data_IF_683004095300
#
_entry.id   IF_683004095300
#
_cell.length_a   1.000
_cell.length_b   1.000
_cell.length_c   1.000
_cell.angle_alpha   90.00
_cell.angle_beta   90.00
_cell.angle_gamma   90.00
#
_symmetry.space_group_name_H-M   'P 1'
#
loop_
_entity.id
_entity.type
_entity.pdbx_description
1 polymer ?
#
# COMPACT_ATOMS: atom_id res chain seq x y z
N UNK A 1 -19.46 1.74 -29.65
CA UNK A 1 -20.25 3.03 -28.49
C UNK A 1 -19.49 3.94 -27.95
N UNK A 2 -20.22 5.20 -27.86
CA UNK A 2 -19.72 6.13 -27.97
C UNK A 2 -20.39 7.43 -27.53
N UNK A 3 -20.26 8.21 -26.15
CA UNK A 3 -21.34 8.69 -25.73
C UNK A 3 -20.78 9.02 -23.95
N UNK A 4 -21.66 10.30 -23.64
CA UNK A 4 -21.45 10.61 -22.31
C UNK A 4 -21.85 10.10 -21.51
N UNK A 5 -21.59 9.64 -20.33
CA UNK A 5 -22.18 8.59 -19.04
C UNK A 5 -22.36 9.57 -17.54
N UNK A 6 -23.53 9.16 -17.60
CA UNK A 6 -23.71 10.11 -15.85
C UNK A 6 -24.28 9.27 -14.53
N UNK A 7 -23.63 8.47 -13.98
CA UNK A 7 -24.49 7.52 -13.11
C UNK A 7 -23.72 7.85 -11.77
N UNK A 8 -24.99 8.89 -10.91
CA UNK A 8 -24.39 9.56 -9.62
C UNK A 8 -23.39 10.31 -9.35
N UNK A 9 -22.57 11.00 -8.28
CA UNK A 9 -21.54 11.47 -7.98
C UNK A 9 -20.17 10.84 -8.25
N UNK A 10 -20.24 9.54 -8.76
CA UNK A 10 -18.82 8.90 -8.93
C UNK A 10 -18.44 8.41 -10.31
N UNK A 11 -19.10 8.47 -11.55
CA UNK A 11 -19.37 8.14 -12.62
C UNK A 11 -19.94 9.38 -13.68
N UNK A 12 -18.55 9.98 -14.04
CA UNK A 12 -19.55 11.19 -14.92
C UNK A 12 -17.61 10.95 -16.21
N UNK A 13 -18.12 10.28 -17.49
CA UNK A 13 -17.02 10.08 -18.28
C UNK A 13 -17.90 9.60 -19.37
N UNK A 14 -17.38 9.82 -20.47
CA UNK A 14 -17.28 9.65 -21.85
C UNK A 14 -17.09 8.36 -22.16
N UNK A 15 -17.91 7.02 -22.78
CA UNK A 15 -17.68 6.00 -22.66
C UNK A 15 -16.99 6.07 -24.46
N UNK A 16 -15.76 5.25 -24.90
CA UNK A 16 -15.43 5.31 -26.13
C UNK A 16 -14.95 3.32 -26.20
N UNK A 17 -16.01 2.84 -26.70
CA UNK A 17 -15.79 1.49 -26.55
C UNK A 17 -15.41 0.73 -28.17
N UNK A 18 -14.90 0.24 -28.48
CA UNK A 18 -14.31 -0.47 -29.35
C UNK A 18 -15.00 -2.00 -29.40
N UNK A 19 -15.38 -2.46 -30.77
CA UNK A 19 -15.35 -4.13 -30.72
C UNK A 19 -14.44 -4.73 -31.56
N UNK A 20 -13.83 -5.34 -30.65
CA UNK A 20 -12.65 -6.13 -31.64
C UNK A 20 -12.63 -7.54 -31.03
N UNK A 21 -12.28 -8.79 -32.27
CA UNK A 21 -12.81 -9.80 -32.41
C UNK A 21 -13.89 -10.53 -31.16
N UNK A 22 -15.11 -9.76 -31.13
CA UNK A 22 -16.26 -10.10 -30.52
C UNK A 22 -16.22 -9.86 -28.86
N UNK A 23 -14.57 -8.98 -28.73
CA UNK A 23 -14.53 -8.37 -27.48
C UNK A 23 -15.17 -6.94 -27.62
N UNK A 24 -16.20 -6.50 -26.61
CA UNK A 24 -16.25 -4.83 -26.39
C UNK A 24 -15.23 -4.51 -25.35
N UNK A 25 -13.91 -3.63 -25.97
CA UNK A 25 -12.69 -2.72 -25.50
C UNK A 25 -12.91 -1.69 -24.93
N UNK A 26 -13.09 -1.41 -23.71
CA UNK A 26 -12.96 0.09 -23.17
C UNK A 26 -11.69 0.87 -23.17
N UNK A 27 -11.78 2.43 -23.52
CA UNK A 27 -10.51 2.98 -23.31
C UNK A 27 -10.05 2.82 -21.86
N UNK A 28 -8.52 3.04 -21.88
CA UNK A 28 -7.67 2.97 -21.14
C UNK A 28 -8.13 4.72 -19.96
N UNK A 29 -7.97 5.62 -20.85
CA UNK A 29 -8.05 6.99 -20.92
C UNK A 29 -9.63 7.48 -20.17
N UNK A 30 -9.74 8.26 -19.23
CA UNK A 30 -10.83 8.50 -18.29
C UNK A 30 -11.44 10.23 -19.16
N UNK A 31 -12.39 10.18 -19.62
CA UNK A 31 -12.53 11.54 -20.51
C UNK A 31 -14.11 12.21 -19.46
N UNK A 32 -13.87 13.25 -19.04
CA UNK A 32 -14.80 13.93 -18.03
C UNK A 32 -15.88 14.03 -19.01
N UNK A 33 -17.18 13.52 -18.67
CA UNK A 33 -18.32 14.25 -19.29
C UNK A 33 -18.88 16.06 -19.05
N UNK A 34 -19.06 16.97 -19.37
CA UNK A 34 -19.84 17.79 -18.79
C UNK A 34 -21.42 17.37 -18.66
N UNK A 35 -21.32 17.97 -17.16
CA UNK A 35 -22.31 17.83 -16.23
C UNK A 35 -23.49 18.33 -16.26
N UNK A 36 -23.56 20.00 -17.07
CA UNK A 36 -24.06 21.22 -16.64
C UNK A 36 -25.61 20.55 -17.82
N UNK A 37 -26.54 21.66 -17.24
CA UNK A 37 -27.84 21.83 -18.04
C UNK A 37 -28.28 22.50 -19.61
N UNK A 38 -26.77 22.69 -19.93
CA UNK A 38 -26.60 23.30 -21.46
C UNK A 38 -26.97 22.09 -22.55
N UNK A 39 -26.44 22.46 -23.99
CA UNK A 39 -26.18 21.32 -25.06
C UNK A 39 -25.05 21.08 -25.10
N UNK A 40 -24.53 20.20 -25.09
CA UNK A 40 -23.16 19.26 -25.53
C UNK A 40 -23.22 18.82 -26.47
N UNK A 41 -22.20 19.36 -27.48
CA UNK A 41 -21.20 18.33 -29.07
C UNK A 41 -20.48 17.21 -28.26
N UNK A 42 -20.66 16.11 -28.80
CA UNK A 42 -20.00 15.35 -28.82
C UNK A 42 -19.10 14.53 -29.97
N UNK A 43 -17.82 15.05 -30.63
CA UNK A 43 -17.54 14.00 -31.34
C UNK A 43 -16.30 12.96 -31.61
N UNK A 44 -16.43 11.83 -32.09
CA UNK A 44 -15.60 11.42 -32.30
C UNK A 44 -15.58 10.89 -33.82
N UNK A 45 -13.31 11.63 -33.57
CA UNK A 45 -13.19 10.77 -35.29
C UNK A 45 -11.87 9.80 -34.77
N UNK A 46 -12.44 8.79 -35.57
CA UNK A 46 -11.64 7.94 -35.89
C UNK A 46 -10.99 7.92 -37.51
N UNK A 47 -9.70 7.90 -37.50
CA UNK A 47 -8.88 8.06 -38.76
C UNK A 47 -8.61 6.44 -39.16
N UNK A 48 -8.25 6.12 -40.47
CA UNK A 48 -7.33 5.03 -41.09
C UNK A 48 -5.95 4.52 -40.83
N UNK A 49 -5.52 6.18 -40.47
CA UNK A 49 -3.85 6.19 -39.91
C UNK A 49 -3.71 5.26 -37.70
N UNK A 50 -5.15 4.45 -37.67
CA UNK A 50 -5.27 3.93 -36.25
C UNK A 50 -5.21 5.19 -35.23
N UNK A 51 -5.30 6.58 -35.46
CA UNK A 51 -5.23 7.41 -34.45
C UNK A 51 -6.99 7.95 -34.45
N UNK A 52 -7.11 8.31 -33.04
CA UNK A 52 -8.78 8.80 -32.81
C UNK A 52 -8.20 10.46 -32.29
N UNK A 53 -9.12 11.20 -31.93
CA UNK A 53 -9.39 12.32 -31.02
C UNK A 53 -10.90 12.21 -30.86
N UNK A 54 -11.18 12.79 -29.52
CA UNK A 54 -12.62 12.95 -28.93
C UNK A 54 -12.82 14.36 -29.22
N UNK A 55 -13.56 14.94 -29.26
CA UNK A 55 -14.29 16.71 -29.15
C UNK A 55 -15.34 16.88 -28.45
N UNK A 56 -15.31 17.95 -27.40
CA UNK A 56 -16.25 18.42 -26.85
C UNK A 56 -16.67 19.72 -27.08
N UNK A 57 -17.74 20.61 -27.50
CA UNK A 57 -18.02 21.15 -28.03
C UNK A 57 -17.12 21.84 -29.35
N UNK A 58 -16.25 21.39 -30.06
CA UNK A 58 -15.87 21.44 -31.14
C UNK A 58 -13.84 21.68 -30.44
N UNK A 59 -13.51 21.26 -28.68
CA UNK A 59 -12.71 21.92 -28.41
C UNK A 59 -11.94 19.98 -28.46
N UNK A 60 -11.34 19.95 -28.60
CA UNK A 60 -9.63 18.83 -28.79
C UNK A 60 -9.31 18.15 -27.63
N UNK A 61 -10.58 17.09 -26.31
CA UNK A 61 -9.77 17.37 -25.40
C UNK A 61 -9.50 15.74 -24.95
N UNK A 62 -9.36 15.12 -26.04
CA UNK A 62 -8.54 13.93 -26.05
C UNK A 62 -7.61 13.55 -27.40
N UNK A 63 -6.79 12.78 -27.83
CA UNK A 63 -6.30 12.72 -28.63
C UNK A 63 -5.29 11.54 -28.40
N UNK A 64 -5.13 10.12 -29.22
CA UNK A 64 -4.21 9.13 -29.06
C UNK A 64 -4.19 8.29 -30.31
N UNK A 65 -3.36 7.28 -29.92
CA UNK A 65 -3.42 5.88 -30.67
C UNK A 65 -4.28 4.63 -30.35
N UNK A 66 -5.31 4.67 -31.02
CA UNK A 66 -6.07 3.54 -30.75
C UNK A 66 -5.08 2.01 -29.64
N UNK A 67 -3.78 1.70 -30.62
CA UNK A 67 -3.15 0.29 -30.27
C UNK A 67 -2.93 0.51 -28.74
N UNK A 68 -2.17 1.76 -28.46
CA UNK A 68 -2.07 2.39 -27.10
C UNK A 68 -2.80 2.60 -26.03
N UNK A 69 -4.12 3.26 -26.70
CA UNK A 69 -5.17 3.52 -25.49
C UNK A 69 -6.54 2.34 -25.36
N UNK A 70 -6.22 1.60 -26.15
CA UNK A 70 -6.59 0.25 -26.20
C UNK A 70 -6.06 -1.06 -26.12
N UNK A 71 -6.82 -2.18 -25.31
CA UNK A 71 -5.68 -3.45 -25.28
C UNK A 71 -6.22 -3.90 -26.76
N UNK A 72 -6.35 -3.55 -27.70
CA UNK A 72 -6.47 -4.74 -29.34
C UNK A 72 -5.80 -6.03 -29.29
N UNK A 73 -4.79 -5.19 -28.50
CA UNK A 73 -3.08 -6.66 -28.86
C UNK A 73 -2.55 -7.08 -27.54
N UNK A 74 -1.96 -8.32 -27.39
CA UNK A 74 -2.03 -8.93 -26.23
C UNK A 74 -0.38 -8.14 -26.10
N UNK A 75 -0.24 -7.69 -24.97
CA UNK A 75 0.74 -6.80 -24.84
C UNK A 75 2.60 -7.13 -24.84
N UNK A 76 2.93 -6.29 -26.29
CA UNK A 76 4.48 -6.37 -27.10
C UNK A 76 4.94 -7.09 -26.03
N UNK A 77 5.45 -6.83 -24.71
CA UNK A 77 6.28 -7.56 -23.92
C UNK A 77 5.26 -7.87 -22.74
N UNK A 78 6.16 -9.60 -22.66
CA UNK A 78 5.50 -10.82 -21.22
C UNK A 78 6.48 -10.60 -21.00
N UNK A 79 6.07 -10.45 -19.47
CA UNK A 79 7.16 -11.29 -18.42
C UNK A 79 7.53 -12.58 -18.85
N UNK A 80 9.04 -12.74 -18.67
CA UNK A 80 9.30 -14.23 -18.78
C UNK A 80 8.82 -14.85 -17.63
N UNK A 81 7.88 -15.78 -18.42
CA UNK A 81 7.72 -17.03 -17.59
C UNK A 81 8.49 -18.19 -16.91
N UNK A 82 9.56 -18.29 -17.23
CA UNK A 82 10.48 -18.91 -16.91
C UNK A 82 11.75 -18.17 -15.89
N UNK A 83 12.09 -16.69 -16.13
CA UNK A 83 12.06 -16.22 -14.97
C UNK A 83 11.67 -16.26 -13.54
N UNK A 84 12.38 -17.26 -12.90
CA UNK A 84 12.24 -17.46 -11.73
C UNK A 84 12.96 -16.15 -10.69
N UNK A 85 12.72 -15.80 -9.82
CA UNK A 85 13.49 -15.08 -8.83
C UNK A 85 14.43 -15.86 -8.30
N UNK A 86 16.02 -15.32 -8.62
CA UNK A 86 16.99 -16.44 -8.20
C UNK A 86 17.47 -16.56 -5.62
N UNK A 87 17.31 -17.66 -6.09
CA UNK A 87 17.60 -18.04 -4.59
C UNK A 87 18.59 -17.17 -3.56
N UNK A 88 19.24 -16.46 -4.73
CA UNK A 88 20.35 -15.11 -4.10
C UNK A 88 19.88 -14.02 -3.87
N UNK A 89 18.07 -13.65 -4.63
CA UNK A 89 17.62 -12.51 -4.30
C UNK A 89 16.95 -12.37 -3.30
N UNK A 90 17.55 -11.08 -2.44
CA UNK A 90 16.83 -10.65 -1.19
C UNK A 90 15.87 -9.40 -1.00
N UNK A 91 14.86 -9.55 -0.88
CA UNK A 91 13.67 -8.61 -0.85
C UNK A 91 13.83 -7.59 0.34
N UNK A 92 14.50 -8.24 1.55
CA UNK A 92 14.61 -7.19 2.89
C UNK A 92 15.66 -6.65 2.44
N UNK A 93 14.70 -5.11 2.52
CA UNK A 93 15.66 -3.88 2.59
C UNK A 93 16.53 -3.77 3.80
N UNK A 94 16.20 -4.59 4.89
CA UNK A 94 16.53 -4.71 6.57
C UNK A 94 16.80 -6.03 6.76
N UNK A 95 17.94 -6.33 7.33
CA UNK A 95 18.32 -7.46 7.68
C UNK A 95 18.34 -7.19 9.45
N UNK A 96 18.71 -7.73 10.25
CA UNK A 96 18.67 -8.12 12.16
C UNK A 96 20.26 -7.85 12.02
N UNK A 97 20.50 -6.99 12.97
CA UNK A 97 22.44 -6.64 13.15
C UNK A 97 22.78 -8.75 13.64
N UNK A 98 23.73 -9.25 13.45
CA UNK A 98 23.99 -10.28 14.02
C UNK A 98 24.99 -9.91 15.00
N UNK A 99 25.64 -8.61 14.98
CA UNK A 99 26.38 -8.06 15.60
C UNK A 99 25.98 -7.31 16.82
N UNK A 100 24.95 -7.02 17.14
CA UNK A 100 23.99 -6.33 17.82
C UNK A 100 23.22 -7.65 19.22
N UNK A 101 24.56 -8.04 19.89
CA UNK A 101 24.13 -8.90 21.33
C UNK A 101 23.38 -8.53 21.78
N UNK A 102 22.30 -9.26 22.60
CA UNK A 102 21.40 -8.38 23.66
C UNK A 102 22.33 -8.18 24.66
N UNK A 103 22.18 -6.99 25.42
CA UNK A 103 23.50 -6.57 26.60
C UNK A 103 22.41 -7.33 27.52
N UNK A 104 23.50 -7.98 28.35
CA UNK A 104 22.93 -8.42 29.75
C UNK A 104 21.93 -7.28 30.89
N UNK A 105 21.93 -6.22 30.57
CA UNK A 105 21.17 -5.46 30.96
C UNK A 105 19.74 -4.95 30.81
N UNK A 106 19.28 -5.68 29.77
CA UNK A 106 17.98 -5.43 28.96
C UNK A 106 17.27 -6.51 29.51
N UNK A 107 17.75 -7.74 29.87
CA UNK A 107 16.44 -8.65 30.97
C UNK A 107 16.27 -8.15 32.53
N UNK A 108 15.72 -6.94 32.61
CA UNK A 108 15.63 -7.09 33.65
C UNK A 108 13.98 -7.57 34.49
N UNK A 109 13.93 -7.66 35.34
CA UNK A 109 12.43 -8.43 35.84
C UNK A 109 11.10 -7.33 35.10
N UNK A 110 9.97 -7.68 35.14
CA UNK A 110 9.23 -6.52 34.81
C UNK A 110 8.80 -6.31 36.09
N UNK A 111 8.67 -6.46 37.22
CA UNK A 111 8.29 -6.02 38.56
C UNK A 111 9.56 -6.44 39.15
N UNK A 112 9.76 -5.45 40.12
CA UNK A 112 10.86 -5.17 41.00
C UNK A 112 10.37 -5.03 42.60
N UNK A 113 10.76 -5.47 43.67
CA UNK A 113 9.47 -4.89 45.07
C UNK A 113 10.46 -3.82 44.90
N UNK A 114 9.36 -2.67 45.51
CA UNK A 114 8.92 -1.11 45.79
C UNK A 114 10.24 -0.98 47.19
N UNK A 115 11.59 -0.22 46.61
CA UNK A 115 12.40 0.23 47.34
C UNK A 115 12.00 0.92 48.76
N UNK A 116 10.71 1.73 48.10
CA UNK A 116 10.48 2.93 48.85
C UNK A 116 8.77 2.25 50.18
N UNK A 117 8.55 0.96 49.90
CA UNK A 117 7.66 0.21 50.71
C UNK A 117 8.25 -0.22 52.08
N UNK A 118 8.05 0.40 53.12
CA UNK A 118 8.35 -0.17 54.25
C UNK A 118 7.03 -0.90 55.34
N UNK A 119 7.49 -1.66 55.63
CA UNK A 119 6.60 -2.46 56.65
C UNK A 119 5.59 -1.49 57.34
N UNK A 120 4.44 -1.92 57.50
CA UNK A 120 3.62 -1.02 58.47
C UNK A 120 3.61 -1.11 59.83
N UNK A 121 3.16 -0.39 60.60
CA UNK A 121 3.56 -0.14 62.00
C UNK A 121 2.87 -1.02 62.36
N UNK A 122 1.56 -1.39 62.40
CA UNK A 122 0.36 -2.34 62.53
C UNK A 122 0.22 -4.17 62.25
N UNK A 123 1.76 -4.25 61.44
CA UNK A 123 1.81 -5.61 60.87
C UNK A 123 2.60 -6.60 62.19
N UNK A 124 1.91 -8.01 62.08
CA UNK A 124 2.27 -8.59 63.40
C UNK A 124 3.03 -9.89 62.38
N UNK A 125 4.51 -10.19 62.61
CA UNK A 125 4.55 -11.18 61.78
C UNK A 125 4.73 -12.72 62.25
N UNK A 126 4.60 -12.70 63.85
CA UNK A 126 3.61 -14.18 64.63
C UNK A 126 2.34 -14.23 64.01
N UNK A 127 1.21 -13.23 62.99
CA UNK A 127 -0.18 -13.46 63.27
C UNK A 127 -0.18 -13.56 61.70
N UNK A 128 0.41 -12.36 60.86
CA UNK A 128 -0.02 -12.04 59.54
C UNK A 128 1.50 -12.68 58.93
N UNK A 129 2.48 -13.62 59.05
CA UNK A 129 3.55 -14.12 58.79
C UNK A 129 4.60 -12.78 58.06
N UNK A 130 5.49 -13.59 57.23
CA UNK A 130 6.70 -12.26 56.76
C UNK A 130 6.36 -11.42 55.73
N UNK A 131 6.31 -10.15 55.92
CA UNK A 131 6.17 -9.18 55.41
C UNK A 131 6.52 -8.80 54.24
N UNK A 132 6.00 -9.20 52.68
CA UNK A 132 6.76 -8.74 51.75
C UNK A 132 6.34 -7.44 51.01
N UNK A 133 7.25 -6.98 50.33
CA UNK A 133 7.07 -5.47 49.96
C UNK A 133 6.39 -5.95 48.81
N UNK A 134 5.27 -4.63 47.83
CA UNK A 134 4.56 -4.84 46.94
C UNK A 134 5.23 -4.85 45.76
N UNK A 135 5.24 -5.35 44.70
CA UNK A 135 5.84 -5.40 43.20
C UNK A 135 5.72 -4.35 42.36
N UNK A 136 6.59 -3.29 42.73
CA UNK A 136 5.57 -2.08 41.30
C UNK A 136 6.69 -2.44 39.79
N UNK A 137 6.24 -1.66 38.78
CA UNK A 137 6.33 -2.41 37.49
C UNK A 137 7.97 -1.66 37.08
N UNK A 138 8.95 -1.91 37.05
CA UNK A 138 10.26 -1.73 37.07
C UNK A 138 10.62 -0.80 35.94
N UNK A 139 10.77 0.79 36.17
CA UNK A 139 10.99 1.72 35.37
C UNK A 139 12.15 1.36 33.95
N UNK A 140 12.93 0.15 34.28
CA UNK A 140 14.05 0.15 33.45
C UNK A 140 13.90 -1.31 32.36
N UNK A 141 12.19 -1.86 32.92
CA UNK A 141 12.45 -3.10 31.90
C UNK A 141 11.99 -2.45 30.31
N UNK A 142 12.53 -2.53 29.35
CA UNK A 142 12.73 -2.23 28.24
C UNK A 142 11.96 -3.17 27.31
N UNK A 143 11.09 -4.17 28.10
CA UNK A 143 10.06 -5.54 27.12
C UNK A 143 10.89 -6.44 26.17
N UNK A 144 10.69 -7.12 25.34
CA UNK A 144 11.52 -8.21 24.43
C UNK A 144 12.70 -7.45 23.95
N UNK A 145 13.63 -7.68 23.74
CA UNK A 145 14.84 -7.31 23.59
C UNK A 145 14.36 -7.72 21.39
N UNK A 146 14.56 -6.80 20.24
CA UNK A 146 14.55 -7.24 19.34
C UNK A 146 16.00 -6.61 18.81
N UNK A 147 16.78 -6.91 17.82
CA UNK A 147 17.77 -6.81 17.28
C UNK A 147 17.79 -5.79 16.55
N UNK A 148 18.96 -4.43 16.14
CA UNK A 148 18.93 -3.44 15.11
C UNK A 148 18.47 -3.71 13.61
N UNK A 149 17.87 -3.32 13.31
CA UNK A 149 17.91 -3.00 11.62
C UNK A 149 18.88 -2.85 11.02
N UNK A 150 19.87 -3.64 9.98
CA UNK A 150 20.59 -2.42 9.29
C UNK A 150 20.08 -2.80 7.78
N UNK A 151 20.80 -2.12 6.92
CA UNK A 151 20.57 -1.73 5.81
C UNK A 151 21.36 -3.21 4.77
N UNK A 152 20.52 -4.05 3.94
CA UNK A 152 20.84 -5.30 3.71
C UNK A 152 21.78 -5.19 2.27
N UNK A 153 23.20 -4.98 2.53
CA UNK A 153 23.81 -5.28 1.36
C UNK A 153 23.52 -6.20 0.30
N UNK A 154 22.38 -7.36 0.61
CA UNK A 154 22.53 -7.49 -0.45
C UNK A 154 20.71 -7.74 -0.62
N UNK A 155 20.19 -6.57 -0.68
CA UNK A 155 19.23 -6.10 -1.23
C UNK A 155 19.14 -5.67 -2.55
N UNK A 156 18.47 -6.47 -3.39
CA UNK A 156 18.63 -6.39 -5.14
C UNK A 156 17.10 -5.61 -5.33
N UNK A 157 16.53 -4.93 -4.79
CA UNK A 157 14.95 -4.01 -5.04
C UNK A 157 13.95 -4.60 -5.51
#
# INVERSE_FOLDING_TARGET
MFGPDICGPGTKKVHVIFNYKGKNLLTTKEIRCKDDVFTHIYRLVVKPDNTYKVLIDGEVVEKGELEKDWAFLEPKKIKDPEAKKPEDWDDRAKIDDESDTKPEDWEQPEYIADPDATKPEDWDDEMDGEWEPPQINNPAYKGEWKPKQIDNPAYKG
#
